data_IF_585353370130
#
_entry.id   IF_585353370130
#
_cell.length_a   1.000
_cell.length_b   1.000
_cell.length_c   1.000
_cell.angle_alpha   90.00
_cell.angle_beta   90.00
_cell.angle_gamma   90.00
#
_symmetry.space_group_name_H-M   'P 1'
#
loop_
_entity.id
_entity.type
_entity.pdbx_description
1 polymer ?
#
# COMPACT_ATOMS: atom_id res chain seq x y z
N UNK A 1 -0.98 17.31 20.74
CA UNK A 1 -0.25 16.46 20.02
C UNK A 1 -1.27 15.99 19.07
N UNK A 2 -0.58 16.08 17.51
CA UNK A 2 -1.09 15.70 16.85
C UNK A 2 -1.42 14.24 16.42
N UNK A 3 -2.43 13.96 16.17
CA UNK A 3 -2.24 12.30 16.13
C UNK A 3 -0.91 11.94 14.72
N UNK A 4 -0.74 10.36 14.86
CA UNK A 4 -0.11 10.10 13.88
C UNK A 4 -0.37 9.86 12.42
N UNK A 5 -1.47 10.53 12.05
CA UNK A 5 -2.00 10.59 10.67
C UNK A 5 -1.85 12.10 10.27
N UNK A 6 -1.01 12.90 10.93
CA UNK A 6 -1.38 14.18 10.39
C UNK A 6 -0.01 14.74 10.83
N UNK A 7 0.94 15.25 10.08
CA UNK A 7 2.41 15.70 10.17
C UNK A 7 2.75 17.12 8.99
N UNK A 8 2.87 18.48 9.37
CA UNK A 8 3.16 19.13 8.68
C UNK A 8 1.96 19.61 7.53
N UNK A 9 0.85 19.51 8.48
CA UNK A 9 -0.45 19.60 7.06
C UNK A 9 -0.99 18.73 6.35
N UNK A 10 0.15 17.55 6.42
CA UNK A 10 -0.87 16.50 5.56
C UNK A 10 -1.11 15.59 6.44
N UNK A 11 -2.10 14.99 6.05
CA UNK A 11 -3.16 13.92 6.26
C UNK A 11 -3.56 12.60 5.55
N UNK A 12 -2.55 11.65 6.01
CA UNK A 12 -2.19 10.41 5.68
C UNK A 12 -3.14 9.46 5.23
N UNK A 13 -4.53 9.61 6.24
CA UNK A 13 -5.69 8.58 5.67
C UNK A 13 -6.78 9.66 5.01
N UNK A 14 -6.42 10.55 4.73
CA UNK A 14 -7.15 11.34 3.59
C UNK A 14 -7.10 11.25 1.90
N UNK A 15 -8.28 10.90 1.69
CA UNK A 15 -7.57 11.08 -0.21
C UNK A 15 -8.78 12.18 -0.86
N UNK A 16 -8.37 13.01 -1.77
CA UNK A 16 -9.30 13.71 -2.32
C UNK A 16 -8.65 13.95 -4.24
N UNK A 17 -9.71 14.72 -4.66
CA UNK A 17 -10.04 14.31 -6.13
C UNK A 17 -8.78 15.96 -6.45
N UNK A 18 -8.36 16.64 -5.96
CA UNK A 18 -7.24 17.92 -5.65
C UNK A 18 -6.19 17.45 -5.48
N UNK A 19 -4.85 17.66 -6.29
CA UNK A 19 -3.97 16.91 -5.77
C UNK A 19 -3.36 18.23 -4.85
N UNK A 20 -2.79 17.62 -3.59
CA UNK A 20 -2.52 18.44 -3.14
C UNK A 20 -0.88 18.63 -2.53
N UNK A 21 0.08 17.47 -2.62
CA UNK A 21 0.99 17.59 -2.72
C UNK A 21 2.11 17.25 -4.45
N UNK A 22 3.48 17.24 -4.27
CA UNK A 22 3.86 16.81 -5.48
C UNK A 22 3.81 15.07 -5.39
N UNK A 23 3.56 14.16 -6.58
CA UNK A 23 3.23 13.19 -6.72
C UNK A 23 4.91 12.31 -6.39
N UNK A 24 4.82 11.72 -5.44
CA UNK A 24 6.18 10.81 -5.05
C UNK A 24 6.68 11.05 -3.95
N UNK A 25 5.90 12.21 -3.24
CA UNK A 25 6.50 13.08 -2.45
C UNK A 25 6.40 12.01 -1.35
N UNK A 26 7.79 11.87 0.01
CA UNK A 26 7.71 11.17 1.11
C UNK A 26 7.50 11.70 2.44
N UNK A 27 6.90 11.42 3.36
CA UNK A 27 6.93 12.03 4.45
C UNK A 27 6.42 10.94 5.67
N UNK A 28 6.81 11.18 6.91
CA UNK A 28 6.99 10.46 8.17
C UNK A 28 6.02 10.64 8.93
N UNK A 29 5.29 9.55 9.74
CA UNK A 29 4.13 9.95 10.50
C UNK A 29 4.62 10.12 12.08
N UNK A 30 4.69 10.62 13.27
CA UNK A 30 5.10 10.81 14.36
C UNK A 30 5.29 8.98 15.25
N UNK A 31 4.76 8.18 14.38
CA UNK A 31 5.03 6.67 15.06
C UNK A 31 6.13 5.93 14.04
N UNK A 32 6.78 6.65 13.27
CA UNK A 32 8.23 6.30 12.47
C UNK A 32 7.47 5.60 10.86
N UNK A 33 6.07 5.43 10.62
CA UNK A 33 5.87 5.21 9.42
C UNK A 33 5.92 6.05 8.48
N UNK A 34 6.72 5.65 6.93
CA UNK A 34 7.21 6.26 6.10
C UNK A 34 5.94 6.19 4.78
N UNK A 35 5.48 7.18 4.68
CA UNK A 35 4.47 7.39 3.53
C UNK A 35 4.46 8.06 2.22
N UNK A 36 3.89 7.86 1.44
CA UNK A 36 4.22 8.07 0.07
C UNK A 36 3.24 8.57 -0.69
N UNK A 37 3.10 9.82 -1.36
CA UNK A 37 1.83 10.55 -2.11
C UNK A 37 1.33 10.14 -3.36
N UNK A 38 0.57 9.22 -3.69
CA UNK A 38 0.65 9.03 -5.21
C UNK A 38 -1.02 9.26 -5.97
N UNK A 39 -1.21 8.92 -7.17
CA UNK A 39 -2.36 8.64 -7.31
C UNK A 39 -3.11 7.57 -7.62
N UNK A 40 -4.63 7.16 -6.90
CA UNK A 40 -5.07 5.81 -7.85
C UNK A 40 -5.22 5.99 -9.15
N UNK A 41 -4.78 4.83 -9.89
CA UNK A 41 -5.17 4.79 -11.33
C UNK A 41 -6.56 4.03 -11.81
N UNK A 42 -7.29 3.44 -9.95
CA UNK A 42 -8.48 2.49 -10.72
C UNK A 42 -8.67 2.56 -8.80
N UNK A 43 -10.33 2.22 -8.10
CA UNK A 43 -10.21 1.77 -7.54
C UNK A 43 -9.52 1.08 -6.47
N UNK A 44 -9.30 1.55 -5.19
CA UNK A 44 -8.69 0.91 -4.44
C UNK A 44 -9.25 0.69 -3.41
N UNK A 45 -9.45 -0.42 -2.83
CA UNK A 45 -9.99 -0.89 -1.12
C UNK A 45 -9.08 -0.69 0.00
N UNK A 46 -9.97 -0.15 1.22
CA UNK A 46 -8.48 -0.20 2.13
C UNK A 46 -7.89 -1.37 2.57
N UNK A 47 -6.63 -0.94 3.15
CA UNK A 47 -5.52 -1.85 3.27
C UNK A 47 -5.29 -2.69 1.90
N UNK A 48 -5.53 -2.73 0.96
CA UNK A 48 -5.14 -3.08 -0.40
C UNK A 48 -3.45 -2.93 -0.71
N UNK A 49 -2.85 -3.73 -1.04
CA UNK A 49 -1.49 -4.12 -1.41
C UNK A 49 -1.22 -3.28 -2.95
N UNK A 50 -0.87 -1.85 -3.35
CA UNK A 50 -0.98 -1.48 -4.23
C UNK A 50 0.72 -1.36 -4.81
N UNK A 51 0.45 -1.85 -6.30
CA UNK A 51 1.96 -1.39 -7.43
C UNK A 51 2.02 -0.02 -7.78
N UNK A 52 3.21 0.67 -7.30
CA UNK A 52 3.37 2.35 -7.75
C UNK A 52 4.04 2.14 -9.34
N UNK A 53 3.80 2.86 -9.76
CA UNK A 53 4.80 3.22 -10.88
C UNK A 53 5.73 4.14 -10.73
N UNK A 54 6.67 4.21 -11.98
CA UNK A 54 7.48 5.43 -11.93
C UNK A 54 7.24 7.20 -12.04
N UNK A 55 5.69 7.39 -12.20
CA UNK A 55 5.04 8.36 -12.42
C UNK A 55 4.01 8.31 -10.81
N UNK A 56 3.80 7.22 -10.09
CA UNK A 56 3.39 7.48 -8.71
C UNK A 56 2.26 7.20 -9.01
N UNK A 57 1.66 6.16 -9.98
CA UNK A 57 0.37 6.25 -10.04
C UNK A 57 -0.34 4.36 -9.49
N UNK A 58 -0.67 4.77 -8.30
CA UNK A 58 -1.28 3.30 -7.61
C UNK A 58 -2.35 2.35 -8.20
N UNK A 59 -1.77 0.97 -7.95
CA UNK A 59 -3.35 0.54 -9.24
C UNK A 59 -2.66 -0.58 -7.80
N UNK A 60 -3.99 -1.37 -7.06
CA UNK A 60 -4.16 -2.90 -6.58
C UNK A 60 -2.73 -3.94 -7.12
N UNK A 61 -2.12 -4.64 -6.56
CA UNK A 61 -1.05 -5.37 -6.40
C UNK A 61 -1.85 -6.52 -7.06
N UNK A 62 -1.22 -6.77 -8.59
CA UNK A 62 -2.09 -8.43 -9.21
C UNK A 62 -0.75 -9.01 -9.42
N UNK A 63 -1.13 -10.59 -9.70
CA UNK A 63 -0.03 -11.12 -10.52
C UNK A 63 0.54 -10.65 -11.88
N UNK A 64 -0.08 -9.94 -12.68
CA UNK A 64 0.39 -9.16 -13.54
C UNK A 64 1.05 -8.10 -13.19
N UNK A 65 0.55 -7.20 -12.52
CA UNK A 65 1.90 -5.81 -12.31
C UNK A 65 2.99 -6.38 -11.71
N UNK A 66 3.14 -7.37 -10.44
CA UNK A 66 4.45 -7.96 -10.12
C UNK A 66 5.49 -8.39 -10.51
N UNK A 67 4.76 -9.35 -11.53
CA UNK A 67 5.65 -10.05 -12.95
C UNK A 67 6.05 -9.82 -14.15
N UNK A 68 4.96 -8.90 -14.22
CA UNK A 68 5.27 -8.53 -16.08
C UNK A 68 5.36 -6.98 -15.75
N UNK A 69 4.49 -6.19 -15.18
CA UNK A 69 5.13 -5.03 -15.49
C UNK A 69 6.08 -4.20 -14.48
N UNK A 70 6.46 -4.94 -13.61
CA UNK A 70 7.71 -5.02 -12.41
C UNK A 70 7.52 -3.69 -11.72
N UNK A 71 6.61 -3.29 -11.56
CA UNK A 71 6.26 -1.73 -10.28
C UNK A 71 7.69 -1.04 -9.85
N UNK A 72 8.19 0.16 -9.62
CA UNK A 72 9.35 0.51 -9.16
C UNK A 72 9.08 0.14 -7.51
N UNK A 73 7.98 0.13 -6.87
CA UNK A 73 7.47 0.10 -5.51
C UNK A 73 6.16 -0.53 -5.09
N UNK A 74 6.14 -1.43 -4.16
CA UNK A 74 4.62 -1.59 -3.42
C UNK A 74 4.49 -0.79 -2.42
N UNK A 75 3.19 -0.84 -2.41
CA UNK A 75 2.92 0.06 -0.80
C UNK A 75 1.50 -0.67 -0.29
N UNK A 76 1.17 -0.06 0.58
CA UNK A 76 0.29 -0.56 1.17
C UNK A 76 -0.91 0.68 1.56
N UNK A 77 -2.00 0.62 0.94
CA UNK A 77 -3.59 1.95 1.25
C UNK A 77 -3.96 1.79 2.67
N UNK A 78 -3.93 2.40 3.49
CA UNK A 78 -4.81 2.63 4.71
C UNK A 78 -5.74 3.35 4.80
N UNK A 79 -6.80 3.70 3.19
CA UNK A 79 -7.74 4.34 3.20
C UNK A 79 -8.22 3.82 1.44
N UNK A 80 -9.63 3.91 1.45
CA UNK A 80 -9.81 3.35 0.23
C UNK A 80 -10.06 4.70 -0.79
N UNK A 81 -9.57 4.55 -1.79
CA UNK A 81 -9.42 5.02 -2.89
C UNK A 81 -10.51 5.28 -4.37
N UNK A 82 -10.97 6.00 -4.74
CA UNK A 82 -12.11 6.15 -5.88
C UNK A 82 -10.37 6.44 -6.73
N UNK A 83 -11.52 5.84 -8.60
CA UNK A 83 -10.68 6.25 -9.23
C UNK A 83 -9.79 7.74 -9.43
N UNK A 84 -8.61 7.72 -9.70
CA UNK A 84 -7.63 9.19 -10.17
C UNK A 84 -7.93 10.29 -8.43
N UNK A 85 -8.22 9.17 -7.58
CA UNK A 85 -8.13 10.45 -6.35
C UNK A 85 -6.68 10.34 -5.92
N UNK A 86 -6.15 11.14 -5.10
CA UNK A 86 -4.65 11.53 -4.53
C UNK A 86 -4.77 10.83 -3.19
N UNK A 87 -3.78 10.40 -2.76
CA UNK A 87 -3.70 10.27 -1.46
C UNK A 87 -2.19 9.70 -0.61
N UNK A 88 -1.84 8.90 0.43
CA UNK A 88 -0.73 8.43 0.86
C UNK A 88 -0.97 6.96 0.55
N UNK A 89 -0.05 6.46 0.98
CA UNK A 89 0.14 4.87 0.84
C UNK A 89 1.48 4.58 1.80
N UNK A 90 1.00 4.00 3.08
CA UNK A 90 2.46 3.10 3.46
C UNK A 90 3.42 2.12 2.41
N UNK A 91 4.49 2.75 2.38
CA UNK A 91 5.94 2.66 2.10
C UNK A 91 6.20 1.75 3.30
N UNK A 92 6.61 2.02 4.39
CA UNK A 92 7.64 1.58 5.25
C UNK A 92 6.69 1.53 6.57
N UNK A 93 7.05 0.25 7.35
CA UNK A 93 6.60 0.48 9.10
C UNK A 93 5.96 -0.36 9.01
N UNK A 94 4.70 -0.50 10.01
CA UNK A 94 3.97 -1.55 10.64
C UNK A 94 2.70 -1.14 10.21
N UNK A 95 1.85 -1.96 9.45
CA UNK A 95 0.53 -1.25 8.91
C UNK A 95 -0.35 -2.71 8.81
N UNK A 96 -1.28 -2.36 8.45
CA UNK A 96 -2.62 -3.45 8.22
C UNK A 96 -2.36 -3.58 6.47
N UNK A 97 -2.56 -4.76 6.22
CA UNK A 97 -2.68 -5.41 4.80
C UNK A 97 -3.61 -6.75 4.90
N UNK A 98 -4.39 -6.80 3.61
CA UNK A 98 -5.44 -7.37 3.17
C UNK A 98 -4.49 -8.87 2.46
N UNK A 99 -4.38 -9.75 3.57
CA UNK A 99 -4.17 -11.34 2.96
C UNK A 99 -5.24 -12.35 2.90
N UNK A 100 -4.41 -13.03 1.95
CA UNK A 100 -5.55 -14.40 1.59
C UNK A 100 -5.91 -14.87 3.46
N UNK A 101 -6.88 -15.65 3.41
CA UNK A 101 -6.87 -16.06 4.85
C UNK A 101 -5.98 -17.16 4.39
N UNK A 102 -5.64 -17.72 6.34
CA UNK A 102 -4.79 -18.74 6.65
C UNK A 102 -3.26 -18.00 6.10
N UNK A 103 -3.04 -17.18 5.97
CA UNK A 103 -1.31 -16.94 5.66
C UNK A 103 -0.58 -17.09 7.01
N UNK A 104 0.49 -18.02 7.17
CA UNK A 104 1.39 -17.79 8.20
C UNK A 104 1.81 -17.08 8.64
N UNK A 105 2.26 -16.61 9.61
CA UNK A 105 2.89 -15.86 10.36
C UNK A 105 4.81 -15.48 9.85
N UNK A 106 4.99 -14.86 9.59
CA UNK A 106 6.78 -14.26 9.87
C UNK A 106 7.41 -14.71 8.64
N UNK A 107 6.18 -14.90 7.42
CA UNK A 107 6.61 -14.89 6.49
C UNK A 107 6.98 -14.43 5.36
N UNK A 108 7.36 -14.31 4.25
CA UNK A 108 7.34 -13.10 2.83
C UNK A 108 6.24 -13.66 2.32
N UNK A 109 5.79 -12.53 1.33
CA UNK A 109 4.40 -12.36 0.95
C UNK A 109 4.50 -12.52 -0.60
N UNK A 110 3.63 -13.29 -1.38
CA UNK A 110 3.77 -13.17 -2.92
C UNK A 110 2.41 -12.94 -3.53
N UNK A 111 2.47 -12.48 -4.60
CA UNK A 111 1.26 -12.10 -4.93
C UNK A 111 0.27 -13.06 -5.67
N UNK A 112 -0.76 -12.45 -5.51
CA UNK A 112 -1.99 -13.76 -6.03
C UNK A 112 -2.58 -13.48 -7.05
N UNK A 113 -3.94 -13.83 -7.23
CA UNK A 113 -5.08 -13.96 -8.52
C UNK A 113 -5.52 -12.43 -7.97
N UNK A 114 -6.00 -12.57 -6.45
CA UNK A 114 -6.62 -11.58 -5.80
C UNK A 114 -6.14 -10.12 -5.66
N UNK A 115 -7.52 -9.13 -6.20
CA UNK A 115 -6.29 -7.99 -6.45
C UNK A 115 -6.53 -7.13 -4.92
N UNK A 116 -5.33 -6.71 -4.85
CA UNK A 116 -4.51 -6.05 -3.67
C UNK A 116 -4.09 -6.67 -2.11
N UNK A 117 -4.23 -8.71 -2.52
CA UNK A 117 -3.89 -9.10 -1.52
C UNK A 117 -2.36 -9.71 -1.92
N UNK A 118 -2.22 -10.24 -0.46
CA UNK A 118 -0.91 -10.99 -0.67
C UNK A 118 -0.96 -12.32 0.14
N UNK A 119 -0.08 -13.42 0.45
CA UNK A 119 -0.25 -14.61 0.14
C UNK A 119 0.85 -15.46 0.93
N UNK A 120 1.23 -16.25 1.62
CA UNK A 120 2.53 -17.16 2.30
C UNK A 120 2.59 -17.87 0.64
N UNK A 121 2.08 -18.02 -0.29
CA UNK A 121 1.81 -18.73 -1.24
C UNK A 121 1.23 -18.57 -2.63
N UNK A 122 1.98 -18.09 -3.79
CA UNK A 122 1.87 -17.18 -4.97
C UNK A 122 3.12 -17.36 -5.67
N UNK A 123 2.44 -16.48 -6.73
CA UNK A 123 3.31 -15.89 -7.68
C UNK A 123 4.88 -15.38 -7.71
N UNK A 124 4.79 -14.37 -7.32
CA UNK A 124 5.53 -13.46 -7.35
C UNK A 124 6.06 -13.04 -5.91
N UNK A 125 7.16 -12.36 -5.65
CA UNK A 125 7.76 -12.27 -4.30
C UNK A 125 7.57 -10.51 -4.02
N UNK A 126 6.86 -10.45 -3.00
CA UNK A 126 6.76 -9.01 -2.62
C UNK A 126 8.40 -8.76 -1.86
N UNK A 127 9.10 -8.50 -2.35
CA UNK A 127 10.24 -7.72 -1.60
C UNK A 127 10.10 -6.69 -0.57
N UNK A 128 10.28 -6.86 0.80
CA UNK A 128 10.24 -5.91 1.79
C UNK A 128 9.02 -5.64 2.43
N UNK A 129 7.61 -6.76 2.19
CA UNK A 129 7.17 -6.95 3.10
C UNK A 129 6.71 -8.37 3.38
N UNK A 130 6.59 -9.05 4.61
CA UNK A 130 6.38 -9.89 5.51
C UNK A 130 5.33 -9.76 6.61
N UNK A 131 4.56 -11.01 6.83
CA UNK A 131 3.59 -10.94 8.26
C UNK A 131 4.07 -11.13 9.63
N UNK A 132 4.03 -10.33 10.54
CA UNK A 132 4.43 -10.31 12.05
C UNK A 132 4.28 -11.43 12.02
N UNK A 133 4.67 -11.72 13.80
CA UNK A 133 4.67 -12.96 14.44
C UNK A 133 2.82 -13.54 14.74
N UNK A 134 2.09 -12.15 14.40
CA UNK A 134 0.51 -12.89 14.99
C UNK A 134 -0.05 -12.02 13.42
N UNK A 135 -0.80 -13.19 12.47
CA UNK A 135 -1.73 -12.50 11.59
C UNK A 135 -3.32 -13.01 11.34
N UNK A 136 -3.97 -11.70 10.99
CA UNK A 136 -5.14 -11.99 10.81
C UNK A 136 -5.58 -12.28 9.66
N UNK A 137 -5.98 -13.10 9.04
CA UNK A 137 -6.05 -13.39 7.63
C UNK A 137 -7.49 -12.63 7.45
N UNK A 138 -8.09 -11.95 6.66
CA UNK A 138 -9.26 -11.24 6.35
C UNK A 138 -9.99 -12.42 5.07
#
# INVERSE_FOLDING_TARGET
>A
MASSNTITGARFTETSADRKFALGTMSESDDGTVWQYVQASGAINIYDFVAITETYTAAQATNALLTVAKPMAVGCAQVAFATSEYGWVVRQGTFTGNLIAATAANVKLLSVATAGHLDDAGTATVLGVRTPTLVGGS
#
